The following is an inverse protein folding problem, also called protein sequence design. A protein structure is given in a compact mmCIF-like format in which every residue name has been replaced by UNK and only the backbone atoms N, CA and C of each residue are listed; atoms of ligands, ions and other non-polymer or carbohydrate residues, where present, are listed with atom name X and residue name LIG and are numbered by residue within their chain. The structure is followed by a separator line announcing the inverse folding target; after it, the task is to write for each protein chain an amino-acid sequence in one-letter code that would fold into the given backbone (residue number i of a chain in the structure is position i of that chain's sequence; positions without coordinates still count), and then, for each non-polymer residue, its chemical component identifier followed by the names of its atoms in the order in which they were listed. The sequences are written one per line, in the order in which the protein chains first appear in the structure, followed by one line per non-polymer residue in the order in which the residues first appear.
data_IF_326877007644
#
_entry.id   IF_326877007644
#
_cell.length_a   1.000
_cell.length_b   1.000
_cell.length_c   1.000
_cell.angle_alpha   90.00
_cell.angle_beta   90.00
_cell.angle_gamma   90.00
#
_symmetry.space_group_name_H-M   'P 1'
#
loop_
_entity.id
_entity.type
_entity.pdbx_description
1 polymer ?
#
# COMPACT_ATOMS: atom_id res chain seq x y z
N UNK A 1 -46.18 39.29 19.10
CA UNK A 1 -46.32 38.01 18.37
C UNK A 1 -45.15 37.43 18.07
N UNK A 2 -44.68 35.97 18.54
CA UNK A 2 -43.42 35.49 18.44
C UNK A 2 -43.32 34.48 17.44
N UNK A 3 -42.51 34.35 16.58
CA UNK A 3 -42.00 32.73 15.98
C UNK A 3 -40.90 32.26 16.40
N UNK A 4 -40.81 31.41 17.40
CA UNK A 4 -39.74 30.45 17.28
C UNK A 4 -39.57 29.83 16.24
N UNK A 5 -38.80 29.18 15.39
CA UNK A 5 -38.01 27.97 15.36
C UNK A 5 -36.71 28.15 14.67
N UNK A 6 -35.45 27.46 15.71
CA UNK A 6 -34.50 26.48 14.28
C UNK A 6 -33.57 25.92 15.31
N UNK A 7 -33.60 25.00 15.98
CA UNK A 7 -32.97 24.27 16.76
C UNK A 7 -32.71 23.00 16.11
N UNK A 8 -31.88 22.31 15.33
CA UNK A 8 -31.48 21.42 14.07
C UNK A 8 -30.80 21.48 13.45
N UNK A 9 -29.45 21.34 13.75
CA UNK A 9 -28.65 21.32 12.88
C UNK A 9 -26.89 20.91 13.88
N UNK A 10 -27.24 19.97 14.99
CA UNK A 10 -26.19 19.04 15.33
C UNK A 10 -26.09 17.72 15.54
N UNK A 11 -27.55 17.38 14.64
CA UNK A 11 -28.02 15.37 14.88
C UNK A 11 -27.19 15.11 13.21
N UNK A 12 -26.92 15.32 12.66
CA UNK A 12 -27.17 14.95 11.38
C UNK A 12 -25.51 14.59 10.95
N UNK A 13 -25.01 15.26 11.46
CA UNK A 13 -23.53 14.19 11.14
C UNK A 13 -22.92 13.39 11.53
N UNK A 14 -23.48 13.07 13.09
CA UNK A 14 -22.93 11.87 13.82
C UNK A 14 -23.90 10.75 13.43
N UNK A 15 -25.19 10.59 12.78
CA UNK A 15 -25.70 9.06 11.72
C UNK A 15 -24.66 9.14 10.41
N UNK A 16 -24.52 9.65 9.86
CA UNK A 16 -23.92 9.57 8.69
C UNK A 16 -22.02 8.96 8.74
N UNK A 17 -21.45 9.36 9.99
CA UNK A 17 -20.34 8.39 10.44
C UNK A 17 -21.04 6.84 10.65
N UNK A 18 -22.15 6.67 11.66
CA UNK A 18 -22.29 5.43 12.09
C UNK A 18 -22.61 3.95 11.14
N UNK A 19 -22.97 4.69 9.69
CA UNK A 19 -23.54 4.07 8.85
C UNK A 19 -22.51 4.09 7.97
N UNK A 20 -21.04 4.43 7.62
CA UNK A 20 -20.62 4.37 6.93
C UNK A 20 -19.56 2.93 7.48
N UNK A 21 -19.26 3.47 8.93
CA UNK A 21 -18.41 2.33 9.75
C UNK A 21 -19.11 0.45 9.68
N UNK A 22 -20.58 0.66 9.55
CA UNK A 22 -21.52 -0.64 9.94
C UNK A 22 -21.18 -1.03 8.15
N UNK A 23 -21.30 -0.17 7.35
CA UNK A 23 -20.44 -0.37 5.72
C UNK A 23 -19.54 -1.31 5.35
N UNK A 24 -18.43 -0.72 6.21
CA UNK A 24 -17.14 -1.83 6.27
C UNK A 24 -17.08 -2.90 6.59
N UNK A 25 -17.73 -2.48 7.93
CA UNK A 25 -17.86 -3.98 8.86
C UNK A 25 -18.51 -5.18 7.47
N UNK A 26 -19.48 -5.22 7.29
CA UNK A 26 -20.16 -5.82 6.43
C UNK A 26 -19.36 -6.73 5.21
N UNK A 27 -18.26 -5.68 4.37
CA UNK A 27 -17.60 -6.30 3.56
C UNK A 27 -16.41 -7.46 3.81
N UNK A 28 -15.93 -6.95 5.10
CA UNK A 28 -14.96 -7.78 5.42
C UNK A 28 -15.67 -8.80 6.20
N UNK A 29 -16.99 -9.17 6.30
CA UNK A 29 -17.40 -10.62 7.38
C UNK A 29 -17.72 -11.32 5.80
N UNK A 30 -18.04 -10.55 4.16
CA UNK A 30 -18.43 -11.27 3.35
C UNK A 30 -17.20 -12.32 2.69
N UNK A 31 -15.74 -11.73 2.70
CA UNK A 31 -14.92 -12.43 2.36
C UNK A 31 -14.26 -13.01 2.86
N UNK A 32 -14.51 -13.62 4.07
CA UNK A 32 -14.03 -14.84 4.70
C UNK A 32 -14.63 -16.39 4.91
N UNK A 33 -15.85 -16.46 4.03
CA UNK A 33 -16.76 -17.56 4.26
C UNK A 33 -17.41 -17.96 1.96
N UNK A 34 -16.30 -17.93 1.25
CA UNK A 34 -16.41 -18.56 0.08
C UNK A 34 -14.60 -19.55 0.22
N UNK A 35 -14.87 -20.80 0.74
CA UNK A 35 -13.79 -21.49 0.16
C UNK A 35 -13.88 -22.64 0.88
N UNK A 36 -15.01 -23.38 0.28
CA UNK A 36 -15.10 -24.88 0.85
C UNK A 36 -15.89 -25.33 -0.10
N UNK A 37 -15.57 -26.03 -1.09
CA UNK A 37 -16.29 -27.25 -1.64
C UNK A 37 -15.43 -27.83 -3.04
N UNK A 38 -14.98 -28.82 -3.07
CA UNK A 38 -14.86 -29.33 -4.83
C UNK A 38 -13.61 -29.75 -5.15
N UNK A 39 -12.89 -31.19 -4.80
CA UNK A 39 -11.37 -31.07 -5.80
C UNK A 39 -11.31 -32.47 -5.57
N UNK A 40 -11.95 -33.72 -6.06
CA UNK A 40 -11.35 -34.77 -6.48
C UNK A 40 -10.28 -34.98 -7.50
N UNK A 41 -9.33 -35.70 -6.66
CA UNK A 41 -7.85 -35.92 -7.49
C UNK A 41 -7.97 -37.76 -7.73
N UNK A 42 -8.14 -38.10 -8.74
CA UNK A 42 -8.28 -39.25 -9.86
C UNK A 42 -6.31 -39.15 -9.99
N UNK A 43 -6.10 -41.01 -9.71
CA UNK A 43 -5.21 -41.34 -9.87
C UNK A 43 -4.44 -40.93 -11.67
N UNK A 44 -3.31 -40.52 -11.58
CA UNK A 44 -2.77 -40.98 -12.65
C UNK A 44 -0.80 -41.30 -12.12
N UNK A 45 -1.15 -42.73 -13.17
CA UNK A 45 0.07 -43.52 -13.25
C UNK A 45 0.96 -42.71 -14.57
N UNK A 46 2.38 -42.77 -14.13
CA UNK A 46 3.18 -42.30 -15.27
C UNK A 46 3.69 -43.88 -15.52
N UNK A 47 3.14 -43.91 -16.74
CA UNK A 47 4.66 -44.92 -17.34
C UNK A 47 5.52 -44.22 -17.75
N UNK A 48 6.96 -45.00 -17.64
CA UNK A 48 7.85 -45.05 -17.97
C UNK A 48 8.23 -46.41 -19.10
N UNK A 49 7.98 -46.04 -20.46
CA UNK A 49 8.59 -47.06 -20.98
C UNK A 49 9.87 -46.12 -21.86
N UNK A 50 10.57 -46.95 -21.76
CA UNK A 50 11.59 -47.21 -23.01
C UNK A 50 12.25 -48.38 -23.50
N UNK A 51 12.29 -48.97 -24.44
CA UNK A 51 12.46 -50.30 -24.90
C UNK A 51 14.20 -49.83 -25.69
N UNK A 52 15.17 -50.70 -25.50
CA UNK A 52 15.43 -51.57 -26.53
C UNK A 52 17.12 -51.53 -26.31
N UNK A 53 17.91 -53.36 -26.08
CA UNK A 53 17.58 -54.06 -27.80
C UNK A 53 18.87 -55.20 -27.11
N UNK A 54 18.40 -56.45 -27.23
CA UNK A 54 19.44 -57.66 -27.49
C UNK A 54 18.95 -59.06 -27.09
N UNK A 55 18.38 -59.23 -27.87
CA UNK A 55 17.94 -60.66 -28.52
C UNK A 55 19.48 -61.84 -29.15
N UNK A 56 19.31 -62.69 -28.31
CA UNK A 56 20.39 -63.49 -28.78
C UNK A 56 19.66 -65.37 -28.64
N UNK A 57 19.46 -66.03 -29.78
CA UNK A 57 18.89 -67.89 -28.99
C UNK A 57 20.51 -68.93 -29.39
N UNK A 58 20.46 -69.65 -28.55
CA UNK A 58 21.39 -70.70 -28.22
C UNK A 58 22.02 -71.15 -29.92
N UNK A 59 23.31 -71.77 -29.60
CA UNK A 59 23.14 -73.15 -29.49
C UNK A 59 24.00 -74.13 -28.42
N UNK A 60 23.11 -75.25 -27.70
CA UNK A 60 23.48 -76.21 -26.81
C UNK A 60 25.12 -77.31 -27.17
N UNK A 61 25.13 -77.54 -26.09
CA UNK A 61 26.63 -78.96 -26.71
C UNK A 61 28.08 -78.36 -26.67
N UNK A 62 28.57 -78.99 -25.37
CA UNK A 62 29.05 -80.24 -24.63
C UNK A 62 29.79 -80.33 -23.27
N UNK A 63 29.40 -80.93 -22.56
CA UNK A 63 30.59 -81.93 -21.34
C UNK A 63 31.20 -81.09 -20.49
N UNK A 64 30.69 -80.99 -19.39
CA UNK A 64 31.44 -82.20 -18.00
C UNK A 64 31.19 -81.68 -16.90
N UNK A 65 30.97 -82.41 -15.65
CA UNK A 65 30.96 -82.49 -14.60
C UNK A 65 30.26 -81.15 -13.61
N UNK A 66 29.23 -81.91 -12.74
CA UNK A 66 29.29 -83.15 -12.05
C UNK A 66 29.08 -82.36 -10.54
N UNK A 67 27.79 -82.09 -9.84
CA UNK A 67 27.17 -82.59 -8.44
C UNK A 67 27.52 -80.90 -7.94
N UNK A 68 25.97 -80.18 -7.75
CA UNK A 68 26.19 -79.20 -6.54
C UNK A 68 24.21 -78.96 -7.06
N UNK A 69 23.62 -79.43 -7.19
CA UNK A 69 22.41 -79.10 -7.12
C UNK A 69 20.87 -79.13 -6.06
N UNK A 70 21.37 -80.26 -5.00
CA UNK A 70 20.67 -80.70 -4.11
C UNK A 70 20.83 -79.79 -2.75
N UNK A 71 21.21 -78.34 -2.56
CA UNK A 71 21.52 -78.56 -0.92
C UNK A 71 20.81 -76.73 -1.20
N UNK A 72 20.32 -76.52 -2.21
CA UNK A 72 19.53 -74.95 -2.71
C UNK A 72 17.57 -74.66 -2.24
N UNK A 73 17.23 -76.00 -2.49
CA UNK A 73 15.32 -75.66 -1.87
C UNK A 73 14.70 -75.61 -0.92
N UNK A 74 16.21 -76.21 0.43
CA UNK A 74 16.24 -76.34 1.77
C UNK A 74 16.32 -74.81 2.53
N UNK A 75 17.65 -74.36 1.75
CA UNK A 75 17.65 -72.81 2.55
C UNK A 75 16.69 -71.65 1.93
N UNK A 76 16.12 -71.63 0.72
CA UNK A 76 15.12 -70.46 0.37
C UNK A 76 13.68 -70.77 1.12
N UNK A 77 13.21 -72.29 1.37
CA UNK A 77 12.13 -72.45 2.15
C UNK A 77 12.27 -71.76 3.67
N UNK A 78 13.67 -72.18 4.24
CA UNK A 78 13.78 -71.68 5.54
C UNK A 78 14.06 -70.05 5.78
N UNK A 79 14.56 -69.32 4.68
CA UNK A 79 14.57 -68.12 4.20
C UNK A 79 13.14 -67.51 4.69
N UNK A 80 12.10 -67.73 3.66
CA UNK A 80 10.54 -67.29 3.46
C UNK A 80 10.40 -67.20 5.18
N UNK A 81 10.48 -68.33 5.98
CA UNK A 81 9.93 -68.26 6.64
C UNK A 81 10.22 -67.79 8.34
N UNK A 82 11.65 -67.11 8.55
CA UNK A 82 12.12 -66.14 8.96
C UNK A 82 11.80 -65.06 8.64
N UNK A 83 11.92 -64.33 7.35
CA UNK A 83 11.38 -63.35 6.79
C UNK A 83 9.71 -63.38 7.42
N UNK A 84 9.12 -64.21 7.16
CA UNK A 84 7.59 -63.67 7.79
C UNK A 84 7.27 -63.58 9.00
N UNK A 85 8.11 -64.29 10.09
CA UNK A 85 8.13 -64.18 11.58
C UNK A 85 8.94 -62.95 11.89
N UNK A 86 9.76 -62.28 11.05
CA UNK A 86 10.56 -61.10 11.89
C UNK A 86 9.47 -60.15 11.18
N UNK A 87 8.58 -60.49 9.97
CA UNK A 87 7.34 -59.38 9.64
C UNK A 87 6.32 -59.23 10.52
N UNK A 88 5.79 -60.25 11.17
CA UNK A 88 4.37 -60.68 12.02
C UNK A 88 4.87 -60.45 13.68
N UNK A 89 6.59 -59.93 13.91
CA UNK A 89 6.79 -59.49 15.51
C UNK A 89 6.56 -58.13 15.56
N UNK A 90 5.69 -57.92 17.09
CA UNK A 90 4.96 -56.62 16.83
C UNK A 90 5.91 -55.80 17.37
N UNK A 91 6.85 -56.13 18.10
CA UNK A 91 7.79 -55.31 18.62
C UNK A 91 8.94 -54.70 18.03
N UNK A 92 9.86 -53.92 18.13
CA UNK A 92 11.35 -53.47 18.12
C UNK A 92 12.17 -54.68 18.40
N UNK A 93 11.72 -54.72 19.69
CA UNK A 93 13.27 -55.66 20.39
C UNK A 93 12.85 -57.51 20.52
N UNK A 94 11.64 -57.73 19.88
CA UNK A 94 11.64 -59.38 19.16
C UNK A 94 11.64 -59.46 18.23
N UNK A 95 11.63 -58.36 17.01
CA UNK A 95 12.03 -58.24 15.71
C UNK A 95 13.93 -58.86 15.74
N UNK A 96 14.65 -57.96 16.63
CA UNK A 96 16.16 -57.86 16.66
C UNK A 96 16.60 -58.96 17.37
N UNK A 97 15.69 -59.95 17.92
CA UNK A 97 16.06 -60.79 19.10
C UNK A 97 16.39 -62.08 17.83
N UNK A 98 15.22 -62.14 17.04
CA UNK A 98 14.86 -63.22 15.81
C UNK A 98 16.32 -62.76 14.62
N UNK A 99 16.42 -61.77 14.90
CA UNK A 99 17.69 -61.62 13.58
C UNK A 99 18.59 -62.05 14.05
N UNK A 100 19.14 -62.17 15.60
CA UNK A 100 20.30 -62.33 16.33
C UNK A 100 20.38 -63.98 15.95
N UNK A 101 19.31 -64.46 16.44
CA UNK A 101 19.32 -66.16 16.67
C UNK A 101 19.80 -66.93 15.07
N UNK A 102 19.74 -66.16 14.23
CA UNK A 102 19.27 -66.94 12.87
C UNK A 102 21.08 -67.16 12.07
N UNK A 103 20.97 -68.90 12.13
CA UNK A 103 22.95 -68.59 10.74
C UNK A 103 23.15 -68.86 9.90
N UNK A 104 22.77 -67.26 9.03
CA UNK A 104 22.75 -67.07 7.97
C UNK A 104 23.39 -65.94 7.62
N UNK A 105 24.25 -65.63 7.60
CA UNK A 105 25.24 -64.41 7.98
C UNK A 105 25.10 -63.54 7.00
N UNK A 106 24.45 -63.46 5.56
CA UNK A 106 24.18 -62.48 4.74
C UNK A 106 23.00 -61.83 4.94
N UNK A 107 21.54 -62.35 4.80
CA UNK A 107 20.70 -62.07 4.43
C UNK A 107 20.02 -61.30 6.14
N UNK A 108 20.53 -61.88 6.78
CA UNK A 108 19.98 -61.18 8.63
C UNK A 108 20.87 -60.16 8.86
N UNK A 109 22.09 -60.01 8.49
CA UNK A 109 22.97 -58.68 8.71
C UNK A 109 22.47 -57.59 7.53
N UNK A 110 21.77 -58.06 6.17
CA UNK A 110 20.80 -57.15 5.10
C UNK A 110 20.07 -56.67 5.67
N UNK A 111 19.15 -57.16 6.48
CA UNK A 111 17.98 -56.88 7.28
C UNK A 111 18.38 -56.07 8.50
N UNK A 112 19.01 -56.32 9.37
CA UNK A 112 19.48 -55.34 10.29
C UNK A 112 19.75 -54.58 9.91
N UNK A 113 21.04 -54.05 8.82
CA UNK A 113 20.99 -52.71 8.23
C UNK A 113 20.49 -51.99 7.69
N UNK A 114 19.26 -52.83 7.09
CA UNK A 114 18.03 -52.13 6.22
C UNK A 114 17.31 -51.67 8.13
N UNK A 115 16.98 -52.40 8.84
CA UNK A 115 16.77 -51.94 9.80
C UNK A 115 16.98 -51.02 11.04
N UNK A 116 18.41 -50.99 10.83
CA UNK A 116 18.97 -49.83 12.19
C UNK A 116 19.15 -48.47 10.86
N UNK A 117 19.59 -48.50 9.49
CA UNK A 117 19.15 -47.64 8.70
C UNK A 117 17.69 -46.33 8.82
N UNK A 118 16.81 -47.62 8.19
CA UNK A 118 14.87 -47.06 8.39
C UNK A 118 15.37 -46.66 9.66
N UNK A 119 15.38 -46.94 11.35
CA UNK A 119 15.20 -46.38 12.73
C UNK A 119 16.53 -45.10 12.58
N UNK A 120 17.56 -44.72 12.38
CA UNK A 120 18.49 -43.79 12.43
C UNK A 120 17.92 -42.69 11.26
N UNK A 121 17.23 -42.89 10.06
CA UNK A 121 17.13 -42.15 9.34
C UNK A 121 15.30 -41.80 10.00
N UNK A 122 14.87 -42.33 10.56
CA UNK A 122 13.15 -41.92 11.71
C UNK A 122 13.74 -41.32 12.32
N UNK A 123 14.66 -41.42 12.99
CA UNK A 123 15.10 -40.34 14.43
C UNK A 123 15.31 -39.24 13.94
N UNK A 124 16.81 -39.07 12.55
CA UNK A 124 16.93 -37.98 12.48
C UNK A 124 15.52 -37.28 11.88
N UNK A 125 14.38 -37.58 11.38
CA UNK A 125 13.48 -37.28 10.17
C UNK A 125 12.83 -36.81 11.76
N UNK A 126 12.27 -37.46 12.71
CA UNK A 126 11.43 -36.78 13.74
C UNK A 126 12.58 -35.59 14.64
N UNK A 127 14.05 -35.90 14.89
CA UNK A 127 14.48 -34.76 15.30
C UNK A 127 14.29 -33.58 14.87
N UNK A 128 14.27 -34.00 13.50
CA UNK A 128 14.49 -32.15 12.46
C UNK A 128 12.64 -31.96 12.69
N UNK A 129 11.98 -32.68 12.64
CA UNK A 129 10.85 -32.04 12.54
C UNK A 129 10.44 -31.69 14.06
N UNK A 130 10.73 -32.10 15.30
CA UNK A 130 10.89 -31.76 16.76
C UNK A 130 11.33 -30.43 16.64
N UNK A 131 12.69 -30.11 15.87
CA UNK A 131 13.30 -28.99 16.01
C UNK A 131 12.41 -27.75 15.74
N UNK A 132 11.96 -28.28 14.28
CA UNK A 132 11.21 -27.18 13.63
C UNK A 132 9.81 -26.69 14.22
N UNK A 133 8.94 -28.03 14.42
CA UNK A 133 8.10 -27.47 15.58
C UNK A 133 8.26 -26.85 16.95
N UNK A 134 9.14 -27.09 17.86
CA UNK A 134 10.02 -26.27 18.70
C UNK A 134 10.25 -24.65 17.88
N UNK A 135 11.06 -24.80 17.21
CA UNK A 135 11.68 -23.20 16.56
C UNK A 135 10.44 -22.55 16.19
N UNK A 136 9.47 -23.06 15.34
CA UNK A 136 8.11 -22.60 14.89
C UNK A 136 7.39 -21.92 16.01
N UNK A 137 7.26 -22.43 17.02
CA UNK A 137 6.50 -22.39 18.55
C UNK A 137 7.43 -21.07 19.17
N UNK A 138 8.66 -20.86 19.27
CA UNK A 138 9.29 -19.95 20.12
C UNK A 138 9.19 -18.93 19.20
N UNK A 139 9.37 -18.75 17.70
CA UNK A 139 8.94 -17.69 17.01
C UNK A 139 7.60 -17.20 16.91
N UNK A 140 6.40 -18.12 16.85
CA UNK A 140 5.54 -17.31 17.44
C UNK A 140 5.04 -17.03 18.23
N UNK A 141 5.66 -17.55 19.40
CA UNK A 141 5.75 -16.78 21.37
C UNK A 141 6.61 -15.24 20.97
N UNK A 142 7.78 -15.23 20.32
CA UNK A 142 8.28 -14.09 20.01
C UNK A 142 7.70 -12.97 19.34
N UNK A 143 7.18 -13.75 18.18
CA UNK A 143 5.89 -12.64 17.52
C UNK A 143 4.47 -11.80 18.64
N UNK A 144 4.28 -13.10 19.53
CA UNK A 144 3.13 -12.42 20.22
C UNK A 144 3.53 -11.41 21.30
N UNK A 145 5.00 -11.56 21.57
CA UNK A 145 5.51 -10.80 22.92
C UNK A 145 5.52 -9.53 22.36
N UNK A 146 6.46 -9.75 21.15
CA UNK A 146 6.42 -8.29 20.19
C UNK A 146 5.21 -7.66 19.82
N UNK A 147 4.45 -7.96 19.56
CA UNK A 147 2.65 -7.34 19.81
C UNK A 147 2.67 -7.10 21.27
N UNK A 148 2.60 -7.43 21.57
CA UNK A 148 1.76 -6.93 22.89
C UNK A 148 2.39 -6.28 23.73
N UNK A 149 3.67 -5.69 23.46
CA UNK A 149 4.85 -4.90 24.08
C UNK A 149 4.76 -3.41 23.18
N UNK A 150 4.42 -3.88 21.36
CA UNK A 150 3.85 -2.64 20.52
C UNK A 150 2.23 -2.14 20.91
N UNK A 151 1.52 -2.94 21.07
CA UNK A 151 0.41 -2.48 21.60
C UNK A 151 0.36 -1.90 22.87
N UNK A 152 0.99 -2.12 23.90
CA UNK A 152 1.32 -2.00 25.10
C UNK A 152 2.32 -0.33 25.13
N UNK A 153 2.99 -0.36 24.42
CA UNK A 153 3.70 1.27 23.92
C UNK A 153 3.04 2.00 23.58
N UNK A 154 2.23 1.62 22.51
CA UNK A 154 0.79 2.32 21.72
C UNK A 154 -0.03 3.11 22.96
N UNK A 155 -0.74 1.91 23.64
CA UNK A 155 -1.25 1.90 24.61
C UNK A 155 -0.90 3.58 25.66
N UNK A 156 0.17 3.50 26.07
CA UNK A 156 1.03 3.90 27.10
C UNK A 156 0.94 5.40 26.16
N UNK A 157 1.40 5.32 24.98
CA UNK A 157 1.86 6.83 24.46
C UNK A 157 0.66 7.54 24.32
N UNK A 158 -0.48 6.77 24.09
CA UNK A 158 -1.77 7.27 23.95
C UNK A 158 -2.64 8.11 24.85
N UNK A 159 -2.22 6.88 25.96
CA UNK A 159 -2.85 7.64 27.77
C UNK A 159 -2.03 8.60 27.95
N UNK A 160 -0.47 8.78 27.70
CA UNK A 160 -0.34 10.05 28.10
C UNK A 160 -0.42 11.09 27.04
N UNK A 161 -0.20 10.87 26.06
CA UNK A 161 -1.16 12.28 25.62
C UNK A 161 -2.34 12.21 25.47
N UNK A 162 -3.19 11.84 25.84
CA UNK A 162 -4.91 12.28 26.38
C UNK A 162 -4.61 13.09 27.73
N UNK A 163 -3.73 12.40 28.19
CA UNK A 163 -3.45 13.02 30.05
C UNK A 163 -2.68 14.27 29.60
N UNK A 164 -1.81 14.58 29.13
CA UNK A 164 -0.88 16.18 29.08
C UNK A 164 -1.90 16.79 27.89
N UNK A 165 -2.80 16.60 26.96
CA UNK A 165 -3.88 17.25 26.62
C UNK A 165 -5.08 17.58 27.64
N UNK A 166 -5.56 17.07 28.45
CA UNK A 166 -6.21 17.18 29.10
C UNK A 166 -5.67 18.08 30.45
N UNK A 167 -4.55 17.66 31.01
CA UNK A 167 -3.65 18.63 31.87
C UNK A 167 -3.69 20.23 31.48
N UNK A 168 -2.98 20.18 29.79
CA UNK A 168 -2.97 21.32 29.22
C UNK A 168 -4.28 22.10 29.05
N UNK A 169 -5.57 21.52 29.15
CA UNK A 169 -7.46 22.50 29.03
C UNK A 169 -7.15 23.10 30.33
N UNK A 170 -7.05 22.16 31.40
CA UNK A 170 -7.29 22.54 32.94
C UNK A 170 -6.17 23.62 33.03
N UNK A 171 -4.69 23.62 32.83
CA UNK A 171 -3.58 24.56 33.34
C UNK A 171 -4.50 26.28 32.36
N UNK A 172 -5.03 25.76 31.28
CA UNK A 172 -5.57 27.07 30.67
C UNK A 172 -6.53 27.85 31.11
N UNK A 173 -7.60 26.86 31.64
CA UNK A 173 -8.68 26.99 32.35
C UNK A 173 -8.71 28.04 33.74
N UNK A 174 -7.36 27.17 34.80
CA UNK A 174 -6.92 27.59 35.75
C UNK A 174 -6.57 29.59 35.35
N UNK A 175 -5.47 29.45 34.75
CA UNK A 175 -5.12 30.73 34.39
C UNK A 175 -5.95 31.76 33.46
N UNK A 176 -7.27 31.38 33.19
CA UNK A 176 -8.35 32.25 32.72
C UNK A 176 -8.71 32.65 33.55
N UNK A 177 -9.05 31.63 35.19
CA UNK A 177 -9.96 31.74 35.66
C UNK A 177 -9.31 33.02 36.78
N UNK A 178 -7.75 32.83 37.16
CA UNK A 178 -6.81 33.61 38.05
C UNK A 178 -6.96 34.75 37.49
N UNK A 179 -6.97 35.22 36.01
CA UNK A 179 -6.88 36.78 35.74
C UNK A 179 -8.31 37.04 35.70
N UNK A 180 -9.65 36.38 35.40
CA UNK A 180 -10.83 37.10 35.88
C UNK A 180 -10.66 37.57 37.37
N UNK A 181 -9.90 36.47 38.32
CA UNK A 181 -9.88 36.47 39.48
C UNK A 181 -9.32 38.29 39.95
N UNK A 182 -8.06 38.29 39.34
CA UNK A 182 -7.33 39.28 39.33
C UNK A 182 -8.13 40.68 39.28
N UNK A 183 -8.85 40.83 37.75
CA UNK A 183 -9.36 41.74 37.35
C UNK A 183 -10.72 42.00 38.73
N UNK A 184 -11.23 41.15 38.95
CA UNK A 184 -12.28 41.27 39.92
C UNK A 184 -11.61 42.06 41.14
N UNK A 185 -10.57 41.49 41.87
CA UNK A 185 -10.01 41.66 43.12
C UNK A 185 -9.60 43.19 42.67
N UNK A 186 -8.76 43.60 41.84
CA UNK A 186 -8.51 45.05 41.24
C UNK A 186 -10.12 46.08 41.33
N UNK A 187 -10.85 45.77 41.10
CA UNK A 187 -11.95 46.37 41.04
C UNK A 187 -12.34 46.37 42.34
N UNK A 188 -12.22 45.23 43.09
CA UNK A 188 -13.09 45.49 44.61
C UNK A 188 -12.08 46.50 45.13
N UNK A 189 -10.94 46.29 44.79
CA UNK A 189 -9.96 47.22 45.96
C UNK A 189 -9.78 48.87 45.38
N UNK A 190 -10.05 48.57 43.79
CA UNK A 190 -10.81 50.15 43.22
C UNK A 190 -11.90 50.83 43.53
N UNK A 191 -13.22 49.68 44.35
CA UNK A 191 -13.95 50.29 44.95
C UNK A 191 -14.28 50.49 46.11
N UNK A 192 -13.23 49.61 46.91
CA UNK A 192 -12.55 50.39 48.41
C UNK A 192 -12.06 51.55 48.46
N UNK A 193 -10.87 51.39 47.66
CA UNK A 193 -9.94 52.85 47.74
C UNK A 193 -10.74 54.14 46.98
N UNK A 194 -12.00 54.11 46.61
CA UNK A 194 -12.38 55.16 45.48
C UNK A 194 -13.02 56.28 47.01
N UNK A 195 -12.76 57.41 46.72
CA UNK A 195 -12.98 58.37 47.76
C UNK A 195 -14.24 59.09 47.55
N UNK A 196 -14.82 58.59 46.59
CA UNK A 196 -16.36 58.47 46.53
C UNK A 196 -17.49 58.15 47.78
N UNK A 197 -17.38 57.49 48.99
CA UNK A 197 -17.92 57.29 50.14
C UNK A 197 -17.35 58.39 51.08
N UNK A 198 -16.29 58.39 51.15
CA UNK A 198 -16.04 59.70 52.06
C UNK A 198 -16.10 60.90 51.06
N UNK A 199 -16.02 61.30 50.06
CA UNK A 199 -16.46 62.38 49.59
C UNK A 199 -17.96 62.56 49.68
N UNK A 200 -18.93 62.03 49.58
CA UNK A 200 -19.99 61.98 49.14
C UNK A 200 -20.69 62.39 51.37
N UNK A 201 -19.85 61.29 51.94
CA UNK A 201 -20.21 61.70 53.49
C UNK A 201 -19.70 63.02 53.96
N UNK A 202 -18.28 63.74 53.87
CA UNK A 202 -17.69 64.99 53.83
C UNK A 202 -18.58 66.15 53.33
N UNK A 203 -19.66 65.80 51.74
CA UNK A 203 -19.98 66.38 51.45
C UNK A 203 -21.85 66.74 52.19
N UNK A 204 -21.82 65.66 52.36
CA UNK A 204 -23.37 65.49 53.57
C UNK A 204 -22.97 66.23 55.09
N UNK A 205 -22.15 66.37 54.97
CA UNK A 205 -21.46 66.99 56.49
C UNK A 205 -21.34 68.07 56.25
N UNK A 206 -20.64 68.86 54.91
CA UNK A 206 -20.37 70.13 54.59
C UNK A 206 -22.30 70.48 54.14
N UNK A 207 -22.91 69.99 53.57
CA UNK A 207 -23.85 70.84 52.54
C UNK A 207 -25.09 70.00 53.21
N UNK A 208 -25.41 69.56 53.98
CA UNK A 208 -26.70 68.66 55.15
C UNK A 208 -26.99 67.79 54.12
N UNK A 209 -28.18 67.04 55.14
CA UNK A 209 -28.55 65.94 54.00
C UNK A 209 -28.59 65.88 52.52
N UNK A 210 -28.72 64.68 51.63
CA UNK A 210 -28.71 64.67 50.60
C UNK A 210 -30.05 65.42 49.94
N UNK A 211 -29.96 66.69 50.18
CA UNK A 211 -31.51 67.67 49.20
C UNK A 211 -31.66 67.51 47.48
N UNK A 212 -32.13 68.48 47.72
CA UNK A 212 -33.28 68.78 45.76
C UNK A 212 -31.69 68.99 45.16
N UNK A 213 -30.40 69.51 45.56
CA UNK A 213 -29.27 70.03 44.54
C UNK A 213 -28.37 68.59 44.42
N UNK A 214 -28.31 67.74 45.09
CA UNK A 214 -27.96 65.99 44.76
C UNK A 214 -28.58 65.17 43.84
N UNK A 215 -29.47 65.04 44.13
CA UNK A 215 -30.53 64.92 43.39
C UNK A 215 -30.84 65.03 41.75
N UNK A 216 -30.56 66.14 41.36
CA UNK A 216 -30.28 67.15 40.35
C UNK A 216 -28.95 66.67 40.04
N UNK A 217 -28.13 66.82 40.54
CA UNK A 217 -26.51 66.62 39.73
C UNK A 217 -26.38 65.12 39.85
N UNK A 218 -27.05 63.95 40.41
CA UNK A 218 -27.36 62.63 40.13
C UNK A 218 -27.79 62.71 38.74
N UNK A 219 -29.11 62.60 38.44
CA UNK A 219 -29.49 63.55 37.39
C UNK A 219 -29.09 63.41 36.17
N UNK A 220 -28.32 64.59 36.26
CA UNK A 220 -26.93 65.11 35.46
C UNK A 220 -25.96 64.04 34.99
N UNK A 221 -25.38 63.49 35.83
CA UNK A 221 -24.30 62.53 36.06
C UNK A 221 -24.95 61.37 35.27
N UNK A 222 -25.81 60.86 35.37
CA UNK A 222 -26.89 59.52 34.75
C UNK A 222 -26.95 59.92 33.30
N UNK A 223 -27.16 61.35 32.80
CA UNK A 223 -27.57 61.36 31.49
C UNK A 223 -25.54 61.45 31.05
N UNK A 224 -25.11 61.94 31.41
CA UNK A 224 -23.69 61.81 31.15
C UNK A 224 -23.36 60.75 30.90
N UNK A 225 -23.37 59.48 31.84
CA UNK A 225 -23.35 58.09 31.79
C UNK A 225 -23.61 57.45 30.57
N UNK A 226 -25.43 57.74 30.27
CA UNK A 226 -26.10 57.13 29.04
C UNK A 226 -25.25 57.31 27.67
N UNK A 227 -25.21 59.33 27.59
CA UNK A 227 -24.69 59.93 26.67
C UNK A 227 -22.98 58.98 26.28
N UNK A 228 -21.88 58.74 27.06
CA UNK A 228 -21.15 57.71 27.13
C UNK A 228 -21.57 56.16 27.00
N UNK A 229 -22.19 55.82 27.14
CA UNK A 229 -22.51 54.45 27.03
C UNK A 229 -22.86 54.42 25.52
N UNK A 230 -24.10 55.05 25.62
CA UNK A 230 -24.51 55.14 23.90
C UNK A 230 -23.40 55.22 22.25
N UNK A 231 -22.23 56.38 23.32
CA UNK A 231 -21.36 56.95 21.99
C UNK A 231 -20.24 55.22 22.01
N UNK A 232 -20.07 54.37 23.31
CA UNK A 232 -19.18 53.07 23.58
C UNK A 232 -19.76 52.19 22.34
N UNK A 233 -21.35 52.09 22.52
CA UNK A 233 -21.88 51.34 22.03
C UNK A 233 -21.85 51.65 20.58
N UNK A 234 -21.86 52.56 19.67
CA UNK A 234 -21.91 53.23 18.03
C UNK A 234 -20.06 52.63 17.77
N UNK A 235 -19.27 52.86 18.89
CA UNK A 235 -17.63 52.50 18.82
C UNK A 235 -18.07 50.98 18.66
N UNK A 236 -18.21 50.35 19.03
CA UNK A 236 -17.78 49.07 19.47
C UNK A 236 -19.38 48.43 18.02
N UNK A 237 -20.63 49.02 17.53
CA UNK A 237 -21.35 48.64 16.34
C UNK A 237 -20.22 48.86 15.01
N UNK A 238 -19.08 49.96 15.08
CA UNK A 238 -18.01 50.50 14.09
C UNK A 238 -17.17 49.50 13.82
N UNK A 239 -16.54 48.83 14.93
CA UNK A 239 -15.41 47.99 14.86
C UNK A 239 -16.35 46.49 14.89
N UNK A 240 -17.23 45.91 15.11
CA UNK A 240 -17.89 45.02 14.08
C UNK A 240 -18.01 45.21 12.50
N UNK A 241 -18.37 46.66 12.28
CA UNK A 241 -18.87 46.84 10.61
C UNK A 241 -17.49 46.47 10.29
N UNK A 242 -16.52 47.30 10.65
CA UNK A 242 -15.01 46.77 10.43
C UNK A 242 -14.15 45.77 10.00
N UNK A 243 -14.44 44.62 11.36
CA UNK A 243 -14.35 42.95 11.26
C UNK A 243 -15.08 42.39 10.00
N UNK A 244 -16.29 42.52 10.04
CA UNK A 244 -17.03 41.92 8.79
C UNK A 244 -16.67 42.69 7.16
N UNK A 245 -15.67 43.95 7.20
CA UNK A 245 -15.17 44.44 6.11
C UNK A 245 -13.67 43.24 5.92
N UNK A 246 -12.89 43.24 6.91
CA UNK A 246 -11.36 42.41 6.80
C UNK A 246 -11.77 41.19 6.36
N UNK A 247 -13.04 40.35 6.89
CA UNK A 247 -13.32 38.86 6.79
C UNK A 247 -13.86 39.12 4.88
N UNK A 248 -14.78 40.08 4.19
CA UNK A 248 -14.84 40.05 2.95
C UNK A 248 -13.74 40.51 2.45
N UNK A 249 -12.80 41.29 2.72
CA UNK A 249 -11.72 41.55 2.12
C UNK A 249 -10.90 40.50 1.86
N UNK A 250 -9.92 39.69 3.08
CA UNK A 250 -9.87 38.13 3.14
C UNK A 250 -10.01 37.53 1.80
N UNK A 251 -11.86 37.14 2.10
CA UNK A 251 -12.38 36.29 1.12
C UNK A 251 -12.18 36.27 -0.38
N UNK A 252 -11.87 38.31 -0.46
CA UNK A 252 -11.56 38.42 -1.98
C UNK A 252 -10.00 38.27 -2.39
N UNK A 253 -9.21 38.85 -1.46
CA UNK A 253 -7.78 38.01 -1.73
C UNK A 253 -7.74 36.57 -2.60
N UNK A 254 -8.08 35.69 -1.37
CA UNK A 254 -8.47 34.21 -1.51
C UNK A 254 -9.29 34.08 -3.77
N UNK A 255 -10.14 34.91 -3.51
CA UNK A 255 -10.61 34.79 -4.81
C UNK A 255 -9.69 35.47 -5.97
N UNK A 256 -8.49 36.30 -5.63
CA UNK A 256 -7.93 36.84 -6.58
C UNK A 256 -6.77 35.77 -6.67
N UNK A 257 -6.57 35.35 -5.55
CA UNK A 257 -5.30 34.06 -6.17
C UNK A 257 -5.53 32.86 -6.66
N UNK A 258 -6.71 32.69 -6.54
CA UNK A 258 -7.57 31.60 -7.03
C UNK A 258 -7.85 31.69 -8.93
N UNK A 259 -8.41 32.80 -8.88
CA UNK A 259 -8.12 33.55 -10.05
C UNK A 259 -7.14 33.40 -11.11
N UNK A 260 -5.74 34.08 -10.55
CA UNK A 260 -4.28 34.09 -11.06
C UNK A 260 -3.80 32.70 -10.78
N UNK A 261 -4.15 31.84 -10.49
CA UNK A 261 -3.67 30.52 -10.66
C UNK A 261 -4.40 29.59 -11.82
N UNK A 262 -5.52 30.09 -12.34
CA UNK A 262 -6.47 29.48 -13.17
C UNK A 262 -5.76 30.03 -14.10
N UNK A 263 -5.53 31.58 -14.13
CA UNK A 263 -4.68 32.18 -15.42
C UNK A 263 -3.77 31.43 -15.98
N UNK A 264 -2.81 31.53 -15.05
CA UNK A 264 -1.62 30.53 -15.31
C UNK A 264 -1.41 29.10 -15.54
N UNK A 265 -2.76 28.61 -15.19
CA UNK A 265 -2.90 27.08 -15.91
C UNK A 265 -3.31 27.26 -17.29
N UNK A 266 -4.26 28.09 -17.59
CA UNK A 266 -4.75 28.27 -19.07
C UNK A 266 -3.33 28.79 -19.83
N UNK A 267 -2.14 29.96 -19.07
CA UNK A 267 -1.05 30.36 -19.82
C UNK A 267 -0.12 28.55 -20.28
N UNK A 268 -0.02 27.87 -19.56
CA UNK A 268 0.67 27.12 -19.63
C UNK A 268 0.40 26.05 -20.41
N UNK A 269 -1.25 25.67 -20.30
CA UNK A 269 -1.75 25.33 -21.62
C UNK A 269 -1.91 25.91 -22.96
N UNK A 270 -1.75 26.95 -23.08
CA UNK A 270 -1.78 27.62 -23.97
C UNK A 270 -0.65 27.81 -24.78
N UNK A 271 1.11 27.56 -24.14
CA UNK A 271 1.91 26.83 -24.41
C UNK A 271 2.67 25.94 -24.74
N UNK A 272 1.80 24.95 -23.91
CA UNK A 272 1.54 23.27 -24.64
C UNK A 272 1.02 23.50 -26.11
N UNK A 273 -0.01 23.65 -26.45
CA UNK A 273 -0.64 24.03 -27.52
C UNK A 273 -0.17 24.78 -28.62
N UNK A 274 0.57 25.75 -28.54
CA UNK A 274 0.98 26.67 -29.68
C UNK A 274 2.70 25.29 -29.55
N UNK A 275 3.18 25.02 -28.58
CA UNK A 275 4.54 23.82 -28.94
C UNK A 275 4.02 22.84 -30.34
N UNK A 276 2.58 22.33 -29.63
CA UNK A 276 2.44 21.12 -30.29
C UNK A 276 2.08 21.65 -32.15
N UNK A 277 1.46 22.76 -32.04
CA UNK A 277 1.49 23.20 -33.37
C UNK A 277 2.20 23.69 -34.17
N UNK A 278 3.49 24.27 -33.56
CA UNK A 278 5.11 24.57 -34.32
C UNK A 278 5.40 23.16 -34.59
N UNK A 279 5.30 21.91 -33.69
CA UNK A 279 5.84 20.87 -34.22
C UNK A 279 5.37 19.80 -35.49
N UNK A 280 3.38 20.16 -35.22
CA UNK A 280 2.87 19.45 -36.24
C UNK A 280 3.05 20.58 -37.81
N UNK A 281 3.26 21.97 -37.66
CA UNK A 281 3.91 22.52 -38.77
C UNK A 281 4.98 22.03 -39.00
N UNK A 282 5.89 21.81 -38.38
CA UNK A 282 6.97 21.39 -39.30
C UNK A 282 7.28 19.71 -39.56
N UNK A 283 6.46 18.84 -39.58
CA UNK A 283 6.51 17.68 -39.50
C UNK A 283 5.50 17.82 -41.13
N UNK A 284 4.50 18.60 -41.27
CA UNK A 284 3.70 19.27 -42.28
C UNK A 284 4.63 19.24 -43.37
N UNK A 285 5.74 20.47 -43.17
CA UNK A 285 6.74 20.99 -44.29
C UNK A 285 7.97 19.95 -44.31
N UNK A 286 8.23 19.04 -43.60
CA UNK A 286 8.79 17.87 -43.97
C UNK A 286 8.71 16.68 -45.03
N UNK A 287 7.16 16.60 -44.36
CA UNK A 287 6.38 15.57 -45.49
C UNK A 287 6.14 16.03 -46.63
N UNK A 288 5.69 17.33 -47.08
CA UNK A 288 5.58 18.29 -48.41
C UNK A 288 7.18 18.35 -49.00
N UNK A 289 8.47 18.22 -48.39
CA UNK A 289 9.35 18.39 -49.04
C UNK A 289 9.74 16.97 -49.51
N UNK A 290 9.49 15.87 -48.74
CA UNK A 290 9.87 14.28 -48.93
C UNK A 290 8.63 14.37 -50.38
N UNK A 291 7.50 14.44 -50.34
CA UNK A 291 6.71 14.68 -51.17
C UNK A 291 6.73 15.14 -52.45
N UNK A 292 7.73 16.26 -52.48
CA UNK A 292 8.32 17.18 -53.68
C UNK A 292 9.61 16.07 -54.58
N UNK A 293 10.03 15.66 -53.48
CA UNK A 293 11.46 15.08 -54.00
C UNK A 293 10.73 13.58 -54.66
N UNK A 294 10.21 13.30 -54.06
CA UNK A 294 9.48 11.77 -54.53
C UNK A 294 8.79 11.99 -56.27
N UNK A 295 8.02 13.21 -56.14
CA UNK A 295 7.76 13.65 -57.45
C UNK A 295 8.61 13.99 -58.24
N UNK A 296 9.74 14.98 -58.16
CA UNK A 296 10.91 15.04 -58.85
C UNK A 296 11.40 13.69 -59.52
N UNK A 297 11.92 12.54 -58.39
CA UNK A 297 11.97 11.29 -58.87
C UNK A 297 11.44 10.44 -59.65
N UNK A 298 9.66 10.66 -59.48
CA UNK A 298 9.06 10.00 -61.02
C UNK A 298 8.90 10.47 -62.03
N UNK A 299 9.05 11.68 -61.67
CA UNK A 299 8.99 12.52 -63.19
C UNK A 299 10.40 12.05 -64.19
N UNK A 300 11.86 12.03 -63.46
CA UNK A 300 12.94 11.65 -64.04
C UNK A 300 12.96 10.17 -64.67
N UNK A 301 12.21 9.40 -63.63
CA UNK A 301 12.01 7.66 -63.95
C UNK A 301 11.28 7.54 -65.44
N UNK A 302 10.48 8.59 -65.41
CA UNK A 302 9.08 8.83 -66.48
C UNK A 302 9.77 9.12 -67.81
N UNK A 303 10.88 10.04 -67.77
CA UNK A 303 11.39 10.84 -68.54
C UNK A 303 12.54 9.51 -69.49
N UNK A 304 13.14 8.95 -68.44
CA UNK A 304 13.89 7.78 -68.70
C UNK A 304 13.22 6.76 -69.47
N UNK A 305 12.32 6.29 -68.94
CA UNK A 305 11.53 5.46 -69.42
C UNK A 305 11.22 5.90 -70.81
N UNK A 306 10.94 7.19 -70.99
CA UNK A 306 10.24 7.44 -72.34
C UNK A 306 11.64 7.51 -73.51
N UNK A 307 12.84 7.90 -72.61
CA UNK A 307 14.11 7.60 -73.67
C UNK A 307 14.38 6.31 -74.00
N UNK A 308 14.07 5.25 -73.29
CA UNK A 308 14.40 3.67 -73.47
C UNK A 308 13.41 3.05 -74.21
N UNK A 309 12.40 3.44 -73.75
CA UNK A 309 11.12 3.19 -75.00
C UNK A 309 11.39 3.46 -76.16
N UNK A 310 11.83 4.94 -76.74
CA UNK A 310 12.40 5.49 -77.88
C UNK A 310 13.61 4.43 -78.40
N UNK A 311 14.25 4.30 -77.98
CA UNK A 311 15.52 3.50 -78.52
C UNK A 311 14.98 2.16 -78.18
N UNK A 312 14.29 1.51 -78.22
CA UNK A 312 13.61 0.10 -78.01
C UNK A 312 13.23 0.18 -79.18
N UNK A 313 12.03 1.05 -79.47
CA UNK A 313 11.36 1.29 -80.59
C UNK A 313 12.00 0.99 -81.58
N UNK A 314 13.06 1.89 -81.72
CA UNK A 314 14.16 2.56 -82.93
C UNK A 314 15.30 0.79 -83.09
N UNK A 315 15.44 0.29 -82.21
CA UNK A 315 16.27 -0.77 -81.94
C UNK A 315 16.32 -2.05 -83.20
N UNK A 316 15.32 -1.88 -84.29
CA UNK A 316 15.31 -2.71 -85.54
C UNK A 316 15.47 -2.05 -86.54
N UNK A 317 15.93 -0.20 -86.80
CA UNK A 317 16.65 0.85 -87.72
C UNK A 317 18.16 0.81 -87.53
N UNK A 318 18.48 -0.58 -86.46
CA UNK A 318 20.29 -0.36 -86.99
C UNK A 318 20.91 -1.45 -87.21
N UNK A 319 21.35 -1.62 -88.10
CA UNK A 319 22.02 -3.15 -88.89
C UNK A 319 22.84 -3.09 -88.00
N UNK A 320 22.77 -4.48 -87.94
CA UNK A 320 24.89 -5.87 -87.82
C UNK A 320 25.82 -4.62 -86.91
N UNK A 321 26.45 -5.43 -86.01
CA UNK A 321 27.66 -5.44 -85.50
C UNK A 321 28.91 -4.72 -86.76
N UNK A 322 29.87 -4.39 -86.38
CA UNK A 322 30.88 -5.31 -86.09
C UNK A 322 31.74 -5.69 -85.16
N UNK A 323 32.10 -7.01 -85.24
CA UNK A 323 32.76 -7.51 -83.40
C UNK A 323 34.54 -6.96 -82.97
N UNK A 324 34.37 -7.04 -81.60
CA UNK A 324 35.58 -7.21 -80.79
C UNK A 324 37.00 -6.31 -81.07
N UNK A 325 37.20 -6.16 -79.97
CA UNK A 325 38.68 -6.94 -79.11
C UNK A 325 38.02 -6.95 -77.91
N UNK A 326 38.21 -8.09 -77.36
CA UNK A 326 38.78 -8.70 -76.03
C UNK A 326 40.29 -7.71 -75.49
N UNK A 327 39.96 -6.63 -74.53
CA UNK A 327 41.47 -6.59 -73.15
C UNK A 327 41.24 -6.27 -72.13
N UNK A 328 41.39 -7.72 -71.13
CA UNK A 328 41.59 -8.25 -69.81
C UNK A 328 41.64 -6.74 -69.03
N UNK A 329 41.03 -7.60 -67.73
CA UNK A 329 41.03 -7.94 -66.19
C UNK A 329 41.89 -6.50 -65.55
N UNK A 330 41.82 -6.01 -64.60
CA UNK A 330 41.97 -5.67 -63.69
C UNK A 330 41.01 -5.16 -62.57
N UNK A 331 41.02 -6.18 -61.66
CA UNK A 331 40.38 -5.37 -60.21
C UNK A 331 42.22 -5.83 -59.34
N UNK A 332 42.18 -4.50 -58.06
CA UNK A 332 41.30 -4.28 -57.18
C UNK A 332 41.25 -2.70 -56.98
N UNK A 333 40.82 -2.06 -55.84
CA UNK A 333 40.49 -2.38 -54.41
C UNK A 333 39.20 -1.49 -53.61
#
# INVERSE_FOLDING_TARGET
MGCRHSKVRGRICKKKRKSKVKEEEKKTVKEVNNHQDGGDRQKTVKEVNNRQDGGGKVPLEELNVGLETEKQPGQYAWQLKILREVLSASGTQEREELLKETTQGELCALVHNITEKVKTETAADLTVLHGEASQRTTEQHERQLEELQGIHSEETTRLTATHQAAEKVLKDEIEELTAELHVYNELKKRVEESTFKKDLQRNIQAHGSPGPFWEREQESLLFVIEMKRERIQEQGNKLLQMQALVEKNLSLEDQVINVLQQNEDLRVRIDNHQSLVQQLSKEHQDLQGALDRQTGLSQRLTQEKEQLMFKLKHRDSCPTFPSFPIVSEVSPS
#
